data_IF_803717956547
#
_entry.id   IF_803717956547
#
_cell.length_a   1.000
_cell.length_b   1.000
_cell.length_c   1.000
_cell.angle_alpha   90.00
_cell.angle_beta   90.00
_cell.angle_gamma   90.00
#
_symmetry.space_group_name_H-M   'P 1'
#
loop_
_entity.id
_entity.type
_entity.pdbx_description
1 polymer ?
#
# COMPACT_ATOMS: atom_id res chain seq x y z
N UNK A 1 -44.15 36.04 -7.79
CA UNK A 1 -45.07 34.80 -7.69
C UNK A 1 -43.82 34.27 -6.85
N UNK A 2 -44.67 34.65 -5.32
CA UNK A 2 -44.06 34.00 -4.26
C UNK A 2 -44.46 32.39 -3.93
N UNK A 3 -43.64 31.60 -3.59
CA UNK A 3 -43.87 30.35 -2.98
C UNK A 3 -44.93 30.52 -2.07
N UNK A 4 -45.50 29.88 -1.89
CA UNK A 4 -46.40 29.62 0.04
C UNK A 4 -45.38 29.01 0.86
N UNK A 5 -45.04 30.08 1.68
CA UNK A 5 -44.45 29.37 2.86
C UNK A 5 -45.24 28.47 3.73
N UNK A 6 -45.62 27.18 3.50
CA UNK A 6 -46.77 26.55 4.44
C UNK A 6 -46.70 27.04 5.90
N UNK A 7 -46.83 28.32 6.60
CA UNK A 7 -47.66 28.65 8.19
C UNK A 7 -48.18 27.67 8.60
N UNK A 8 -47.92 26.62 9.46
CA UNK A 8 -48.89 25.62 9.60
C UNK A 8 -48.12 24.24 9.61
N UNK A 9 -47.46 23.62 8.75
CA UNK A 9 -46.82 22.53 8.95
C UNK A 9 -45.91 21.65 9.41
N UNK A 10 -46.02 21.14 10.27
CA UNK A 10 -44.49 20.18 11.43
C UNK A 10 -44.39 18.96 11.71
N UNK A 11 -43.86 18.55 10.97
CA UNK A 11 -43.13 17.05 10.61
C UNK A 11 -42.23 16.53 11.80
N UNK A 12 -42.89 15.47 12.49
CA UNK A 12 -42.13 15.50 13.97
C UNK A 12 -41.16 13.33 13.59
N UNK A 13 -40.38 13.43 13.84
CA UNK A 13 -39.82 12.39 13.64
C UNK A 13 -39.40 11.44 15.45
N UNK A 14 -39.66 10.17 15.45
CA UNK A 14 -39.64 9.68 16.38
C UNK A 14 -38.50 8.35 16.11
N UNK A 15 -37.72 7.96 17.57
CA UNK A 15 -36.99 7.07 17.28
C UNK A 15 -37.19 5.81 18.51
N UNK A 16 -37.06 4.88 18.28
CA UNK A 16 -37.26 3.23 19.17
C UNK A 16 -38.74 2.81 19.22
N UNK A 17 -39.33 4.02 20.00
CA UNK A 17 -41.19 3.90 20.52
C UNK A 17 -41.48 5.57 20.02
N UNK A 18 -42.70 5.34 19.60
CA UNK A 18 -43.67 6.05 18.80
C UNK A 18 -43.78 7.73 19.81
N UNK A 19 -43.19 7.36 20.81
CA UNK A 19 -43.10 8.62 21.87
C UNK A 19 -41.92 9.25 22.45
N UNK A 20 -40.92 8.87 21.88
CA UNK A 20 -39.59 9.49 22.18
C UNK A 20 -39.39 9.95 21.28
N UNK A 21 -40.11 11.48 20.61
CA UNK A 21 -40.16 13.03 19.75
C UNK A 21 -38.06 12.97 19.64
N UNK A 22 -37.67 12.43 18.53
CA UNK A 22 -36.07 12.77 17.94
C UNK A 22 -36.23 13.83 17.48
N UNK A 23 -37.03 14.41 16.97
CA UNK A 23 -36.45 16.04 16.13
C UNK A 23 -37.97 16.40 15.28
N UNK A 24 -37.96 18.15 15.47
CA UNK A 24 -38.83 17.98 14.11
C UNK A 24 -38.27 19.00 13.28
N UNK A 25 -38.91 19.14 11.97
CA UNK A 25 -38.29 19.65 10.71
C UNK A 25 -39.89 20.63 10.31
N UNK A 26 -39.58 21.24 9.46
CA UNK A 26 -40.74 22.22 8.51
C UNK A 26 -40.20 21.43 7.36
N UNK A 27 -41.74 21.28 6.52
CA UNK A 27 -41.50 20.83 5.28
C UNK A 27 -40.66 21.40 4.34
N UNK A 28 -39.97 20.84 3.41
CA UNK A 28 -39.35 21.87 1.84
C UNK A 28 -40.22 21.68 0.96
N UNK A 29 -41.06 21.93 0.49
CA UNK A 29 -42.50 21.69 -0.51
C UNK A 29 -43.37 20.78 0.36
N UNK A 30 -43.58 19.70 -0.39
CA UNK A 30 -44.20 18.86 0.09
C UNK A 30 -43.79 17.43 0.67
N UNK A 31 -42.43 17.76 1.58
CA UNK A 31 -41.89 16.88 1.73
C UNK A 31 -41.17 16.65 2.77
N UNK A 32 -40.72 16.44 3.97
CA UNK A 32 -39.92 16.53 5.68
C UNK A 32 -38.67 15.93 4.93
N UNK A 33 -37.70 16.71 5.31
CA UNK A 33 -36.60 16.35 4.88
C UNK A 33 -35.41 16.22 6.01
N UNK A 34 -35.00 15.73 6.86
CA UNK A 34 -33.95 15.72 8.06
C UNK A 34 -32.70 14.55 8.14
N UNK A 35 -31.57 15.89 7.71
CA UNK A 35 -30.41 14.60 7.61
C UNK A 35 -30.19 14.64 9.11
N UNK A 36 -29.52 12.92 9.65
CA UNK A 36 -29.20 12.91 11.25
C UNK A 36 -27.83 12.33 10.93
N UNK A 37 -27.26 12.09 12.39
CA UNK A 37 -25.88 11.30 12.35
C UNK A 37 -25.86 10.55 13.17
N UNK A 38 -25.16 9.23 12.87
CA UNK A 38 -25.40 8.20 13.97
C UNK A 38 -25.29 8.71 15.48
N UNK A 39 -24.50 9.66 15.97
CA UNK A 39 -24.78 9.73 17.24
C UNK A 39 -25.70 10.78 17.41
N UNK A 40 -26.66 10.99 16.63
CA UNK A 40 -27.51 11.81 17.23
C UNK A 40 -28.64 10.65 17.35
N UNK A 41 -28.56 10.12 16.40
CA UNK A 41 -30.04 8.99 16.53
C UNK A 41 -29.44 8.18 17.63
N UNK A 42 -28.17 7.81 18.53
CA UNK A 42 -28.22 7.02 19.27
C UNK A 42 -28.28 7.62 20.70
N UNK A 43 -28.22 9.08 20.95
CA UNK A 43 -28.42 9.80 22.20
C UNK A 43 -27.27 9.83 23.16
N UNK A 44 -28.20 9.56 24.52
CA UNK A 44 -27.10 8.91 25.52
C UNK A 44 -26.74 7.87 25.74
N UNK A 45 -27.77 7.00 24.98
CA UNK A 45 -28.04 5.71 25.15
C UNK A 45 -25.99 5.33 25.24
N UNK A 46 -25.35 4.01 26.19
CA UNK A 46 -24.01 3.59 26.04
C UNK A 46 -24.31 2.75 24.77
N UNK A 47 -23.60 3.48 23.89
CA UNK A 47 -23.58 2.44 22.23
C UNK A 47 -22.78 1.43 22.69
N UNK A 48 -23.69 0.38 21.95
CA UNK A 48 -23.29 -1.19 21.74
C UNK A 48 -22.25 -0.86 20.65
N UNK A 49 -21.68 -1.79 20.08
CA UNK A 49 -21.01 -1.87 18.97
C UNK A 49 -21.64 -1.99 17.79
N UNK A 50 -23.13 -2.59 18.09
CA UNK A 50 -24.11 -2.63 17.29
C UNK A 50 -25.28 -1.89 17.94
N UNK A 51 -26.03 -0.98 17.49
CA UNK A 51 -27.52 -0.55 17.77
C UNK A 51 -28.46 -0.18 16.96
N UNK A 52 -29.60 -0.75 17.10
CA UNK A 52 -30.93 -1.10 16.15
C UNK A 52 -31.92 -0.10 16.93
N UNK A 53 -32.56 1.12 15.76
CA UNK A 53 -33.05 2.05 15.91
C UNK A 53 -34.15 2.37 15.01
N UNK A 54 -35.32 2.09 15.34
CA UNK A 54 -36.44 2.15 14.74
C UNK A 54 -36.95 3.04 14.63
N UNK A 55 -36.92 4.48 13.24
CA UNK A 55 -37.88 5.58 13.41
C UNK A 55 -38.98 5.81 12.74
N UNK A 56 -39.87 6.25 13.06
CA UNK A 56 -41.14 6.64 12.56
C UNK A 56 -41.40 8.30 12.50
N UNK A 57 -42.65 8.62 11.68
CA UNK A 57 -42.93 10.05 11.52
C UNK A 57 -44.11 9.84 11.11
N UNK A 58 -44.93 11.47 11.62
CA UNK A 58 -45.62 11.49 11.64
C UNK A 58 -45.72 13.58 10.98
N UNK A 59 -47.05 14.09 10.55
CA UNK A 59 -46.91 15.53 10.75
C UNK A 59 -48.07 16.16 11.15
N UNK A 60 -48.13 17.21 12.15
CA UNK A 60 -48.74 18.40 12.36
C UNK A 60 -49.16 19.49 11.19
N UNK A 61 -50.61 19.78 11.25
CA UNK A 61 -50.93 20.91 10.40
C UNK A 61 -52.08 21.59 11.01
N UNK A 62 -51.79 23.09 11.16
CA UNK A 62 -52.52 24.05 11.52
C UNK A 62 -53.89 24.87 10.32
N UNK A 63 -54.73 24.52 10.38
CA UNK A 63 -55.77 24.60 9.16
C UNK A 63 -56.89 25.11 10.51
N UNK A 64 -56.75 26.97 10.00
CA UNK A 64 -57.80 27.97 10.86
C UNK A 64 -58.28 27.80 12.25
N UNK A 65 -57.21 27.04 12.92
CA UNK A 65 -56.82 27.69 14.46
C UNK A 65 -57.21 26.24 14.73
N UNK A 66 -57.62 25.26 14.17
CA UNK A 66 -57.24 23.42 14.58
C UNK A 66 -56.30 23.22 14.27
N UNK A 67 -55.91 21.85 15.20
CA UNK A 67 -54.64 21.45 15.09
C UNK A 67 -54.98 19.83 14.64
N UNK A 68 -54.54 19.17 13.36
CA UNK A 68 -54.45 17.97 12.48
C UNK A 68 -53.57 17.40 12.76
N UNK A 69 -53.13 15.92 13.37
CA UNK A 69 -52.05 15.43 13.03
C UNK A 69 -52.50 14.30 12.41
N UNK A 70 -51.45 13.62 11.86
CA UNK A 70 -51.32 12.56 11.20
C UNK A 70 -51.45 10.94 11.39
N UNK A 71 -51.81 10.67 10.93
CA UNK A 71 -51.12 8.88 11.14
C UNK A 71 -49.73 8.86 11.36
N UNK A 72 -49.33 8.17 12.39
CA UNK A 72 -47.59 7.47 12.15
C UNK A 72 -47.49 6.69 11.42
N UNK A 73 -46.57 6.87 10.61
CA UNK A 73 -45.86 6.59 9.07
C UNK A 73 -45.45 4.47 10.00
N UNK A 74 -44.85 3.58 9.17
CA UNK A 74 -44.86 2.25 8.99
C UNK A 74 -43.25 2.81 9.65
N UNK A 75 -42.47 2.10 10.69
CA UNK A 75 -41.20 2.41 11.57
C UNK A 75 -40.25 1.69 10.56
N UNK A 76 -39.62 2.27 9.94
CA UNK A 76 -37.96 2.09 9.38
C UNK A 76 -36.95 1.28 10.30
N UNK A 77 -36.03 0.73 10.14
CA UNK A 77 -34.85 -0.03 11.04
C UNK A 77 -33.97 0.71 10.71
N UNK A 78 -32.84 1.57 11.09
CA UNK A 78 -31.56 2.00 10.91
C UNK A 78 -30.52 0.84 11.95
N UNK A 79 -29.47 0.72 11.43
CA UNK A 79 -28.53 -0.30 12.53
C UNK A 79 -27.51 0.73 12.43
N UNK A 80 -27.00 1.30 13.61
CA UNK A 80 -25.99 2.37 13.85
C UNK A 80 -24.77 1.34 14.66
N UNK A 81 -23.46 1.84 13.85
CA UNK A 81 -22.06 0.96 14.19
C UNK A 81 -21.22 2.03 15.20
N UNK A 82 -21.30 1.59 16.47
CA UNK A 82 -19.94 2.02 16.98
C UNK A 82 -18.80 1.45 16.63
N UNK A 83 -17.75 2.77 15.87
CA UNK A 83 -16.62 1.68 15.70
C UNK A 83 -15.63 2.23 16.60
N UNK A 84 -15.79 3.10 17.31
CA UNK A 84 -15.35 3.79 18.52
C UNK A 84 -14.37 2.51 19.18
N UNK A 85 -15.69 1.50 19.29
CA UNK A 85 -15.70 0.35 20.98
C UNK A 85 -14.84 -0.85 19.69
N UNK A 86 -14.73 -0.66 18.56
CA UNK A 86 -13.95 -1.85 17.72
C UNK A 86 -12.64 -2.36 18.14
N UNK A 87 -12.07 -0.87 18.63
CA UNK A 87 -10.73 -1.23 19.27
C UNK A 87 -9.81 -0.26 17.86
N UNK A 88 -9.03 0.31 17.74
CA UNK A 88 -7.35 0.37 17.12
C UNK A 88 -6.83 0.00 17.28
N UNK A 89 -6.68 -0.71 15.73
CA UNK A 89 -5.36 -1.77 15.35
C UNK A 89 -3.91 -0.97 15.94
N UNK A 90 -3.34 -2.09 16.63
CA UNK A 90 -1.71 -1.96 16.88
C UNK A 90 -0.92 -2.43 16.22
N UNK A 91 0.19 -1.71 15.22
CA UNK A 91 1.14 -2.41 14.61
C UNK A 91 2.43 -2.58 15.45
N UNK A 92 2.79 -3.70 15.13
CA UNK A 92 4.49 -3.90 16.13
C UNK A 92 4.89 -3.84 14.79
N UNK A 93 6.21 -3.70 15.18
CA UNK A 93 7.36 -4.27 14.40
C UNK A 93 8.78 -5.26 14.77
N UNK A 94 8.88 -6.24 14.45
CA UNK A 94 10.01 -6.98 15.48
C UNK A 94 11.10 -5.79 15.35
N UNK A 95 11.49 -5.53 14.55
CA UNK A 95 12.92 -5.35 14.46
C UNK A 95 12.77 -3.35 14.06
N UNK A 96 12.97 -2.47 14.48
CA UNK A 96 13.02 -1.23 14.47
C UNK A 96 14.39 -0.90 13.31
N UNK A 97 14.85 -1.48 13.06
CA UNK A 97 16.36 -1.52 12.08
C UNK A 97 16.47 -2.99 11.39
N UNK A 98 16.25 -2.44 9.94
CA UNK A 98 16.03 -3.48 9.07
C UNK A 98 17.54 -3.17 8.12
N UNK A 99 18.36 -4.51 7.21
CA UNK A 99 19.47 -4.16 6.61
C UNK A 99 19.07 -4.81 4.84
N UNK A 100 19.58 -4.21 4.10
CA UNK A 100 19.17 -4.49 2.44
C UNK A 100 19.31 -6.27 2.72
N UNK A 101 18.65 -6.98 1.82
CA UNK A 101 18.61 -8.59 2.21
C UNK A 101 17.88 -9.44 3.38
N UNK A 102 17.80 -8.47 3.90
CA UNK A 102 17.28 -9.16 5.29
C UNK A 102 15.47 -8.80 5.40
N UNK A 103 14.55 -9.80 5.65
CA UNK A 103 13.16 -9.61 5.71
C UNK A 103 12.62 -8.96 7.42
N UNK A 104 12.03 -7.99 7.29
CA UNK A 104 10.85 -7.23 8.73
C UNK A 104 9.80 -7.46 9.00
N UNK A 105 9.18 -8.13 9.96
CA UNK A 105 8.64 -9.02 10.65
C UNK A 105 7.61 -7.77 10.97
N UNK A 106 6.04 -7.85 10.17
CA UNK A 106 5.36 -6.68 11.34
C UNK A 106 3.97 -7.93 11.50
N UNK A 107 3.50 -7.11 12.29
CA UNK A 107 2.02 -7.77 13.13
C UNK A 107 1.24 -6.40 13.28
N UNK A 108 -0.06 -6.86 12.49
CA UNK A 108 -1.26 -5.88 12.75
C UNK A 108 -2.33 -6.99 13.92
N UNK A 109 -2.34 -6.24 15.00
CA UNK A 109 -2.93 -6.47 16.18
C UNK A 109 -4.77 -5.72 16.38
N UNK A 110 -5.91 -6.59 16.25
CA UNK A 110 -6.82 -6.08 16.25
C UNK A 110 -7.50 -6.85 17.11
N UNK A 111 -8.82 -6.54 17.40
CA UNK A 111 -9.79 -7.69 18.40
C UNK A 111 -10.75 -8.31 17.41
N UNK A 112 -10.91 -7.97 15.88
CA UNK A 112 -11.54 -8.11 15.04
C UNK A 112 -11.33 -8.06 13.78
N UNK A 113 -10.91 -8.89 12.68
CA UNK A 113 -10.83 -8.39 11.39
C UNK A 113 -11.40 -9.47 10.36
N UNK A 114 -11.59 -9.13 8.82
CA UNK A 114 -11.63 -10.25 7.82
C UNK A 114 -9.84 -10.14 7.02
N UNK A 115 -9.09 -9.04 7.00
CA UNK A 115 -8.32 -9.00 6.51
C UNK A 115 -7.24 -7.83 7.15
N UNK A 116 -5.86 -7.67 7.23
CA UNK A 116 -5.28 -6.71 7.50
C UNK A 116 -4.47 -5.96 5.96
N UNK A 117 -4.45 -4.83 5.54
CA UNK A 117 -3.86 -4.21 5.01
C UNK A 117 -2.58 -3.32 5.54
N UNK A 118 -1.43 -3.34 4.64
CA UNK A 118 -0.04 -3.15 5.72
C UNK A 118 0.27 -1.77 4.70
N UNK A 119 0.83 -0.95 5.09
CA UNK A 119 1.01 0.56 4.28
C UNK A 119 2.64 0.75 4.40
N UNK A 120 3.45 1.14 3.82
CA UNK A 120 4.59 2.32 3.77
C UNK A 120 4.15 3.65 3.16
N UNK A 121 4.53 4.77 4.72
CA UNK A 121 4.36 5.87 3.91
C UNK A 121 2.92 6.08 3.33
N UNK A 122 1.50 5.91 3.55
CA UNK A 122 0.63 5.63 3.22
C UNK A 122 0.04 4.59 2.08
N UNK A 123 1.04 3.96 1.63
CA UNK A 123 0.87 3.19 -0.31
C UNK A 123 0.59 1.83 0.78
N UNK A 124 0.14 1.15 0.35
CA UNK A 124 -0.56 -0.06 0.36
C UNK A 124 0.36 -0.97 -0.13
N UNK A 125 1.33 -2.00 0.61
CA UNK A 125 2.62 -2.79 0.10
C UNK A 125 1.55 -4.29 0.26
N UNK A 126 0.70 -4.97 0.94
CA UNK A 126 0.11 -6.41 0.95
C UNK A 126 -1.03 -6.23 2.07
N UNK A 127 -1.97 -6.83 1.34
CA UNK A 127 -3.67 -7.70 2.38
C UNK A 127 -3.32 -9.12 2.62
N UNK A 128 -3.06 -9.16 3.55
CA UNK A 128 -2.73 -10.29 4.53
C UNK A 128 -4.40 -10.96 4.75
N UNK A 129 -4.59 -12.00 5.07
CA UNK A 129 -5.81 -12.66 6.04
C UNK A 129 -5.49 -12.89 7.65
N UNK A 130 -6.39 -12.12 8.42
CA UNK A 130 -6.46 -12.19 9.72
C UNK A 130 -6.43 -13.28 10.16
N UNK A 131 -5.63 -13.60 11.37
CA UNK A 131 -5.57 -14.98 12.03
C UNK A 131 -6.63 -14.85 13.05
N UNK A 132 -7.54 -14.99 13.46
CA UNK A 132 -8.74 -15.07 14.48
C UNK A 132 -8.19 -16.23 16.04
N UNK A 133 -7.54 -16.87 15.67
CA UNK A 133 -6.80 -17.37 16.87
C UNK A 133 -6.05 -16.88 17.67
N UNK A 134 -4.77 -16.12 16.88
CA UNK A 134 -3.88 -15.23 17.44
C UNK A 134 -4.21 -13.76 17.07
N UNK A 135 -5.47 -13.47 16.86
CA UNK A 135 -6.13 -12.22 16.70
C UNK A 135 -5.05 -10.83 16.25
N UNK A 136 -4.38 -11.55 15.04
CA UNK A 136 -3.57 -10.25 14.35
C UNK A 136 -3.25 -11.51 12.71
N UNK A 137 -2.66 -10.17 12.38
CA UNK A 137 -2.23 -10.44 10.57
C UNK A 137 -0.75 -10.38 11.19
N UNK A 138 0.02 -11.03 10.19
CA UNK A 138 1.46 -11.30 10.21
C UNK A 138 2.01 -11.04 8.40
N UNK A 139 3.08 -10.29 8.18
CA UNK A 139 3.68 -10.15 7.48
C UNK A 139 5.15 -10.37 7.17
N UNK A 140 5.67 -10.58 7.03
CA UNK A 140 6.96 -10.96 6.58
C UNK A 140 7.46 -9.83 5.14
N UNK A 141 7.59 -8.95 4.70
CA UNK A 141 8.18 -8.42 4.01
C UNK A 141 9.80 -8.12 3.67
N UNK A 142 10.47 -8.10 2.55
CA UNK A 142 12.14 -7.88 2.39
C UNK A 142 12.08 -6.38 2.73
N UNK A 143 13.34 -5.85 3.22
CA UNK A 143 13.44 -4.44 3.34
C UNK A 143 13.65 -3.96 2.19
N UNK A 144 14.23 -4.21 1.20
CA UNK A 144 14.30 -4.14 -0.42
C UNK A 144 12.50 -3.76 -1.02
N UNK A 145 11.43 -4.82 -0.59
CA UNK A 145 10.10 -4.17 -1.35
C UNK A 145 9.69 -3.10 -0.09
N UNK A 146 9.89 -3.27 1.07
CA UNK A 146 9.85 -2.15 1.85
C UNK A 146 10.34 -0.65 1.37
N UNK A 147 11.86 -0.72 1.20
CA UNK A 147 12.33 0.21 0.63
C UNK A 147 11.60 0.90 -0.81
N UNK A 148 11.39 -0.04 -2.09
CA UNK A 148 11.23 0.04 -2.91
C UNK A 148 12.10 1.03 -3.71
N UNK A 149 12.21 1.58 -4.96
CA UNK A 149 12.92 2.01 -6.05
C UNK A 149 13.23 3.76 -5.15
N UNK A 150 13.23 3.86 -4.00
CA UNK A 150 13.97 4.87 -3.30
C UNK A 150 15.32 5.23 -3.49
N UNK A 151 15.89 6.34 -4.14
CA UNK A 151 17.37 6.66 -3.66
C UNK A 151 17.38 7.28 -2.21
N UNK A 152 18.36 5.90 -2.35
CA UNK A 152 19.11 6.06 -0.86
C UNK A 152 20.11 6.31 -0.70
N UNK A 153 20.51 7.10 0.57
CA UNK A 153 22.04 7.77 0.86
C UNK A 153 23.03 6.38 1.37
N UNK A 154 22.36 6.21 2.99
CA UNK A 154 22.92 5.21 3.81
C UNK A 154 22.04 4.62 4.66
N UNK A 155 21.40 5.77 5.18
CA UNK A 155 20.06 5.24 6.08
C UNK A 155 18.64 6.34 5.66
N UNK A 156 17.68 5.18 5.61
CA UNK A 156 16.34 5.42 5.09
C UNK A 156 15.10 5.28 6.09
N UNK A 157 14.71 6.28 6.65
CA UNK A 157 13.28 6.20 7.56
C UNK A 157 11.88 5.78 7.20
N UNK A 158 11.27 5.06 7.21
CA UNK A 158 10.27 4.43 6.71
C UNK A 158 8.96 4.54 7.63
N UNK A 159 7.85 4.88 7.60
CA UNK A 159 6.58 5.03 8.19
C UNK A 159 5.79 3.97 8.09
N UNK A 160 4.99 2.88 8.76
CA UNK A 160 4.85 1.74 8.87
C UNK A 160 3.76 1.84 9.63
N UNK A 161 2.22 1.21 9.16
CA UNK A 161 1.34 0.98 9.80
C UNK A 161 0.34 0.16 8.96
N UNK A 162 -0.68 -0.20 9.66
CA UNK A 162 -1.55 -1.33 9.18
C UNK A 162 -2.84 -0.90 9.35
N UNK A 163 -4.22 -0.92 8.43
CA UNK A 163 -5.35 -1.12 8.18
C UNK A 163 -5.55 -2.56 8.98
N UNK A 164 -7.26 -2.54 9.38
CA UNK A 164 -8.07 -3.66 9.36
C UNK A 164 -9.17 -3.65 8.80
N UNK A 165 -9.95 -4.39 8.08
CA UNK A 165 -10.83 -4.15 7.50
C UNK A 165 -11.91 -5.38 8.16
N UNK A 166 -12.96 -4.77 8.69
CA UNK A 166 -14.26 -5.62 9.21
C UNK A 166 -15.86 -5.40 8.27
N UNK A 167 -15.84 -6.66 7.95
CA UNK A 167 -17.28 -6.68 7.56
C UNK A 167 -18.16 -6.85 8.26
N UNK A 168 -19.10 -6.04 8.69
CA UNK A 168 -20.47 -6.15 9.49
C UNK A 168 -21.78 -6.24 8.47
N UNK A 169 -22.20 -7.24 9.10
CA UNK A 169 -23.36 -7.92 8.61
C UNK A 169 -22.97 -8.22 7.24
N UNK A 170 -22.22 -8.04 6.63
CA UNK A 170 -22.05 -8.66 5.32
C UNK A 170 -22.37 -7.49 3.91
N UNK A 171 -22.58 -6.36 4.57
CA UNK A 171 -22.84 -5.05 3.64
C UNK A 171 -21.37 -4.03 3.88
N UNK A 172 -21.13 -3.81 4.95
CA UNK A 172 -20.62 -2.52 5.58
C UNK A 172 -18.56 -2.78 5.87
N UNK A 173 -18.19 -2.70 5.08
CA UNK A 173 -16.43 -2.73 5.18
C UNK A 173 -16.44 -1.39 5.69
N UNK A 174 -15.15 -1.67 6.82
CA UNK A 174 -14.97 -0.31 7.75
C UNK A 174 -13.40 -0.49 7.93
N UNK A 175 -12.83 0.36 7.27
CA UNK A 175 -11.29 0.18 7.81
C UNK A 175 -10.41 0.96 8.94
N UNK A 176 -10.33 0.15 9.74
CA UNK A 176 -9.55 1.26 11.05
C UNK A 176 -7.86 0.75 10.63
N UNK A 177 -7.48 2.20 10.50
CA UNK A 177 -6.12 1.95 10.82
C UNK A 177 -5.09 2.32 12.21
N UNK A 178 -4.37 1.44 12.58
CA UNK A 178 -3.00 1.92 13.20
C UNK A 178 -2.54 3.41 13.53
N UNK A 179 -1.48 3.65 14.08
CA UNK A 179 -0.57 4.55 14.63
C UNK A 179 0.53 3.96 13.56
N UNK A 180 1.05 5.14 13.16
CA UNK A 180 2.36 4.87 12.54
C UNK A 180 3.66 4.46 13.48
N UNK A 181 4.58 3.34 12.73
CA UNK A 181 5.80 3.06 13.66
C UNK A 181 7.15 3.53 12.58
N UNK A 182 7.94 3.81 13.45
CA UNK A 182 8.96 4.21 12.07
C UNK A 182 10.13 2.87 11.73
N UNK A 183 10.77 2.55 10.71
CA UNK A 183 11.76 2.09 10.71
C UNK A 183 12.99 2.50 9.89
N UNK A 184 14.33 1.83 10.24
CA UNK A 184 15.24 2.55 9.87
C UNK A 184 16.09 1.50 9.06
N UNK A 185 16.37 1.61 7.92
CA UNK A 185 16.79 0.81 6.74
C UNK A 185 18.05 1.38 6.64
N UNK A 186 19.05 0.57 6.12
CA UNK A 186 20.20 0.49 6.23
C UNK A 186 21.01 -0.41 4.95
N UNK A 187 21.83 0.41 4.23
CA UNK A 187 22.46 -0.08 3.25
C UNK A 187 23.81 0.05 3.34
N UNK A 188 24.14 -1.55 3.44
CA UNK A 188 25.60 -1.81 4.53
C UNK A 188 26.91 -1.53 3.15
N UNK A 189 26.23 -1.76 1.73
CA UNK A 189 27.07 -1.75 0.52
C UNK A 189 27.06 -0.46 -0.17
N UNK A 190 25.91 -0.06 -0.02
CA UNK A 190 25.55 1.21 -0.30
C UNK A 190 25.22 1.74 -2.20
N UNK A 191 24.89 2.60 -2.62
CA UNK A 191 24.33 2.44 -3.68
C UNK A 191 25.16 2.40 -5.00
N UNK A 192 26.67 2.59 -4.39
CA UNK A 192 27.85 2.19 -5.77
C UNK A 192 27.64 0.54 -5.65
N UNK A 193 26.93 -0.16 -5.00
CA UNK A 193 27.30 -1.80 -5.42
C UNK A 193 25.52 -2.12 -6.20
N UNK A 194 24.83 -0.93 -6.53
CA UNK A 194 23.28 -1.56 -7.47
C UNK A 194 23.71 -1.87 -8.59
N UNK A 195 22.93 -3.39 -8.81
CA UNK A 195 23.40 -4.35 -10.03
C UNK A 195 22.20 -3.72 -11.33
N UNK A 196 22.80 -3.56 -12.55
CA UNK A 196 22.12 -3.51 -14.10
C UNK A 196 21.52 -4.95 -14.28
N UNK A 197 20.43 -4.81 -14.62
CA UNK A 197 20.21 -5.92 -15.55
C UNK A 197 19.32 -5.95 -16.88
N UNK A 198 19.88 -6.94 -17.45
CA UNK A 198 19.61 -7.18 -19.41
C UNK A 198 18.91 -7.86 -19.26
N UNK A 199 18.02 -7.87 -20.25
CA UNK A 199 17.29 -9.05 -20.60
C UNK A 199 16.98 -9.07 -22.20
N UNK A 200 17.13 -10.52 -22.27
CA UNK A 200 17.63 -10.91 -23.74
C UNK A 200 16.60 -11.77 -24.00
N UNK A 201 15.50 -12.31 -25.35
CA UNK A 201 14.52 -11.59 -25.87
C UNK A 201 13.81 -10.75 -24.26
N UNK A 202 13.12 -9.47 -24.75
CA UNK A 202 12.35 -8.94 -24.09
C UNK A 202 11.00 -9.36 -24.28
N UNK A 203 10.72 -9.85 -24.95
CA UNK A 203 9.09 -10.70 -25.67
C UNK A 203 9.25 -12.21 -25.94
N UNK A 204 8.92 -12.79 -25.03
CA UNK A 204 8.89 -14.29 -25.08
C UNK A 204 7.45 -15.02 -25.37
N UNK A 205 7.50 -16.23 -25.85
CA UNK A 205 6.23 -16.91 -25.52
C UNK A 205 6.22 -17.84 -24.36
N UNK A 206 5.14 -18.76 -23.80
CA UNK A 206 5.40 -19.04 -22.84
C UNK A 206 6.26 -20.23 -22.46
N UNK A 207 7.10 -21.07 -23.45
CA UNK A 207 7.98 -22.17 -23.18
C UNK A 207 9.46 -21.10 -24.04
N UNK A 208 9.39 -20.04 -24.26
CA UNK A 208 10.74 -19.56 -24.73
C UNK A 208 11.45 -19.25 -23.67
N UNK A 209 12.81 -19.48 -24.27
CA UNK A 209 14.09 -19.13 -23.44
C UNK A 209 14.18 -17.41 -23.38
N UNK A 210 14.43 -17.02 -21.94
CA UNK A 210 14.84 -15.53 -21.30
C UNK A 210 15.94 -15.60 -21.35
N UNK A 211 17.45 -14.91 -21.27
CA UNK A 211 18.58 -14.50 -21.01
C UNK A 211 18.69 -13.14 -19.74
N UNK A 212 18.58 -13.43 -18.80
CA UNK A 212 18.56 -12.26 -17.62
C UNK A 212 20.31 -12.09 -17.24
N UNK A 213 20.53 -11.33 -17.94
CA UNK A 213 22.34 -10.86 -17.79
C UNK A 213 22.44 -9.77 -16.60
N UNK A 214 22.57 -10.12 -14.76
CA UNK A 214 22.52 -9.00 -13.73
C UNK A 214 24.38 -8.25 -13.86
N UNK A 215 24.61 -7.21 -14.25
CA UNK A 215 25.84 -6.54 -14.52
C UNK A 215 26.45 -5.96 -13.20
N UNK A 216 27.40 -6.25 -12.08
CA UNK A 216 27.81 -5.46 -11.96
C UNK A 216 29.44 -5.46 -11.46
N UNK A 217 30.13 -4.96 -10.47
CA UNK A 217 31.73 -4.80 -10.82
C UNK A 217 32.25 -5.88 -9.71
N UNK A 218 31.86 -6.51 -8.89
CA UNK A 218 32.23 -7.58 -8.53
C UNK A 218 31.06 -8.19 -7.34
N UNK A 219 31.12 -9.60 -7.12
CA UNK A 219 30.40 -10.55 -6.17
C UNK A 219 30.53 -11.61 -6.38
N UNK A 220 29.75 -12.63 -5.66
CA UNK A 220 29.82 -14.34 -5.36
C UNK A 220 28.97 -14.60 -6.00
N UNK A 221 27.66 -14.42 -6.41
CA UNK A 221 26.57 -15.07 -6.69
C UNK A 221 25.56 -13.68 -7.11
N UNK A 222 24.51 -14.07 -8.04
CA UNK A 222 23.69 -12.89 -8.17
C UNK A 222 21.97 -13.90 -7.97
N UNK A 223 21.10 -13.44 -7.42
CA UNK A 223 19.97 -13.57 -7.15
C UNK A 223 19.10 -13.13 -8.10
N UNK A 224 18.39 -13.72 -9.12
CA UNK A 224 17.37 -12.67 -10.30
C UNK A 224 15.91 -13.27 -9.65
N UNK A 225 15.04 -11.90 -9.70
CA UNK A 225 13.99 -11.93 -8.80
C UNK A 225 12.97 -11.35 -10.22
N UNK A 226 11.68 -12.09 -9.95
CA UNK A 226 10.13 -11.41 -10.45
C UNK A 226 9.68 -10.55 -9.48
N UNK A 227 9.54 -9.12 -9.89
CA UNK A 227 9.03 -7.80 -8.43
C UNK A 227 10.20 -8.45 -7.69
N UNK A 228 9.18 -9.04 -6.07
CA UNK A 228 10.15 -9.24 -5.05
C UNK A 228 10.30 -10.62 -4.32
N UNK A 229 9.92 -11.39 -5.54
CA UNK A 229 10.31 -12.83 -5.86
C UNK A 229 11.13 -13.57 -6.22
N UNK A 230 12.11 -13.79 -5.49
CA UNK A 230 13.09 -14.93 -6.30
C UNK A 230 12.94 -15.91 -6.85
N UNK A 231 13.50 -15.67 -8.15
CA UNK A 231 13.35 -17.14 -9.11
C UNK A 231 14.44 -17.93 -9.33
N UNK A 232 15.65 -17.50 -9.30
CA UNK A 232 16.78 -18.41 -9.27
C UNK A 232 18.26 -17.79 -8.77
N UNK A 233 19.30 -18.58 -8.59
CA UNK A 233 20.70 -17.70 -8.63
C UNK A 233 21.62 -18.39 -9.50
N UNK A 234 22.40 -17.75 -9.78
CA UNK A 234 23.37 -17.68 -10.42
C UNK A 234 25.06 -17.21 -10.10
N UNK A 235 26.39 -18.17 -10.28
CA UNK A 235 27.44 -17.84 -9.71
C UNK A 235 28.07 -16.60 -10.44
N UNK A 236 28.48 -15.62 -9.71
CA UNK A 236 29.30 -14.43 -10.74
C UNK A 236 30.32 -15.23 -11.26
N UNK A 237 30.98 -14.26 -12.56
CA UNK A 237 31.41 -14.38 -13.46
C UNK A 237 32.54 -13.46 -14.14
N UNK A 238 33.82 -12.98 -13.61
CA UNK A 238 34.42 -12.10 -13.62
C UNK A 238 34.70 -11.74 -15.07
N UNK A 239 34.82 -12.50 -16.18
CA UNK A 239 34.84 -12.79 -17.65
C UNK A 239 33.34 -11.59 -18.02
N UNK A 240 32.15 -12.01 -17.50
CA UNK A 240 31.14 -11.22 -17.72
C UNK A 240 31.11 -9.80 -16.84
N UNK A 241 31.57 -9.50 -15.70
CA UNK A 241 31.21 -8.40 -15.40
C UNK A 241 30.29 -8.57 -14.49
N UNK A 242 29.43 -10.16 -14.03
CA UNK A 242 28.06 -10.01 -13.48
C UNK A 242 28.05 -11.77 -13.63
N UNK A 243 26.18 -11.80 -14.03
CA UNK A 243 25.81 -13.24 -13.96
C UNK A 243 24.78 -13.09 -14.62
N UNK A 244 24.59 -14.37 -15.40
CA UNK A 244 23.89 -14.87 -16.94
C UNK A 244 22.98 -16.17 -16.29
N UNK A 245 21.72 -15.89 -16.37
CA UNK A 245 20.81 -17.34 -16.29
C UNK A 245 19.72 -17.18 -17.42
N UNK A 246 19.56 -18.31 -17.82
CA UNK A 246 18.35 -18.38 -18.87
C UNK A 246 17.87 -19.52 -18.24
N UNK A 247 16.27 -18.98 -18.42
CA UNK A 247 14.93 -18.76 -17.59
C UNK A 247 13.66 -19.24 -18.82
N UNK A 248 12.92 -19.83 -18.45
CA UNK A 248 11.49 -20.16 -19.34
C UNK A 248 10.45 -18.87 -18.92
N UNK A 249 9.56 -18.77 -19.65
CA UNK A 249 8.72 -17.92 -19.66
C UNK A 249 7.40 -18.04 -18.86
N UNK A 250 7.28 -19.63 -18.85
CA UNK A 250 6.24 -20.16 -17.73
C UNK A 250 7.24 -19.79 -16.27
N UNK A 251 8.30 -19.94 -16.06
CA UNK A 251 8.86 -19.81 -14.71
C UNK A 251 8.71 -18.53 -14.28
N UNK A 252 8.96 -17.43 -15.26
CA UNK A 252 8.36 -16.21 -15.24
C UNK A 252 7.10 -15.56 -14.57
N UNK A 253 5.94 -16.73 -15.43
CA UNK A 253 4.42 -16.46 -15.74
C UNK A 253 3.65 -16.41 -14.09
N UNK A 254 4.83 -18.35 -13.53
CA UNK A 254 3.95 -18.40 -12.70
C UNK A 254 2.82 -19.85 -12.56
N UNK A 255 1.67 -19.13 -11.31
CA UNK A 255 0.34 -19.88 -11.57
C UNK A 255 -0.55 -18.54 -12.36
N UNK A 256 0.28 -17.88 -13.20
CA UNK A 256 -0.99 -16.55 -13.87
C UNK A 256 -1.29 -17.26 -15.15
N UNK A 257 -2.24 -18.06 -15.20
CA UNK A 257 -2.61 -18.37 -17.07
C UNK A 257 -3.37 -17.40 -17.49
N UNK A 258 -3.25 -16.16 -18.20
CA UNK A 258 -3.96 -14.94 -18.47
C UNK A 258 -4.05 -15.17 -19.89
N UNK A 259 -5.21 -15.32 -20.34
CA UNK A 259 -5.62 -14.92 -22.15
C UNK A 259 -4.49 -13.47 -22.25
N UNK A 260 -3.28 -13.26 -23.08
CA UNK A 260 -2.76 -11.97 -22.85
C UNK A 260 -1.45 -11.87 -22.80
N UNK A 261 -0.41 -10.85 -23.76
CA UNK A 261 0.52 -10.33 -23.09
C UNK A 261 0.61 -10.40 -21.74
N UNK A 262 1.57 -10.83 -20.75
CA UNK A 262 1.39 -10.56 -19.26
C UNK A 262 2.80 -9.17 -18.78
N UNK A 263 3.16 -8.29 -18.74
CA UNK A 263 4.26 -7.59 -18.14
C UNK A 263 4.96 -8.01 -16.78
N UNK A 264 6.03 -8.68 -16.94
CA UNK A 264 6.94 -9.30 -15.45
C UNK A 264 7.92 -8.42 -15.42
N UNK A 265 8.32 -7.87 -13.83
CA UNK A 265 9.14 -7.00 -13.36
C UNK A 265 10.12 -8.09 -13.29
N UNK A 266 11.51 -7.55 -13.64
CA UNK A 266 12.48 -8.54 -13.52
C UNK A 266 13.65 -7.71 -12.85
N UNK A 267 14.06 -8.57 -11.93
CA UNK A 267 15.07 -7.53 -10.91
C UNK A 267 16.48 -8.56 -10.78
N UNK A 268 17.60 -7.87 -10.54
CA UNK A 268 18.35 -8.57 -9.63
C UNK A 268 19.18 -8.23 -8.43
N UNK A 269 19.78 -8.79 -7.49
CA UNK A 269 20.53 -8.43 -6.62
C UNK A 269 21.79 -9.34 -6.56
N UNK A 270 22.95 -8.57 -5.69
CA UNK A 270 23.94 -9.30 -5.71
C UNK A 270 24.37 -9.61 -4.34
N UNK A 271 25.14 -11.02 -4.37
CA UNK A 271 25.69 -11.54 -3.03
C UNK A 271 27.31 -11.34 -2.95
N UNK A 272 27.48 -10.81 -2.01
CA UNK A 272 29.24 -10.47 -1.84
C UNK A 272 29.43 -10.79 -0.27
N UNK A 273 30.32 -11.37 -0.10
CA UNK A 273 30.80 -11.42 1.03
C UNK A 273 31.99 -10.60 1.40
N UNK A 274 31.85 -10.01 2.47
CA UNK A 274 32.34 -9.08 2.94
C UNK A 274 33.44 -9.48 4.78
N UNK A 275 34.45 -10.44 4.62
CA UNK A 275 34.73 -10.82 5.81
C UNK A 275 33.95 -12.54 6.01
N UNK A 276 33.46 -12.82 6.99
CA UNK A 276 32.42 -13.63 7.15
C UNK A 276 31.41 -14.13 7.10
N UNK A 277 31.26 -12.24 7.14
CA UNK A 277 29.61 -12.14 6.31
C UNK A 277 28.85 -12.00 4.93
N UNK A 278 27.83 -12.70 4.59
CA UNK A 278 27.40 -12.52 2.84
C UNK A 278 26.23 -11.70 2.97
N UNK A 279 26.66 -10.54 2.71
CA UNK A 279 25.90 -9.35 2.47
C UNK A 279 25.39 -9.21 1.00
N UNK A 280 23.75 -9.02 0.76
CA UNK A 280 22.77 -8.89 -0.47
C UNK A 280 22.90 -7.33 -0.82
N UNK A 281 23.06 -6.65 -2.30
CA UNK A 281 22.94 -5.76 -2.50
C UNK A 281 21.46 -5.52 -2.74
N UNK A 282 21.52 -3.72 -2.98
CA UNK A 282 19.85 -3.34 -3.59
C UNK A 282 19.27 -4.32 -4.62
N UNK A 283 17.88 -4.65 -5.20
CA UNK A 283 17.77 -4.74 -6.16
C UNK A 283 18.04 -3.56 -7.45
N UNK A 284 18.42 -4.08 -8.36
CA UNK A 284 18.54 -3.24 -9.84
C UNK A 284 17.00 -2.75 -10.32
N UNK A 285 17.17 -1.75 -10.83
CA UNK A 285 16.12 -0.88 -11.17
C UNK A 285 15.41 -1.86 -12.17
N UNK A 286 14.58 -1.75 -12.47
CA UNK A 286 13.28 -2.83 -13.59
C UNK A 286 14.22 -2.04 -15.08
N UNK A 287 14.63 -3.44 -15.51
CA UNK A 287 14.98 -3.39 -16.73
C UNK A 287 14.38 -3.32 -18.26
N UNK A 288 14.02 -1.84 -18.46
CA UNK A 288 13.97 -1.49 -19.09
C UNK A 288 15.02 -1.44 -20.59
N UNK A 289 14.87 -1.95 -21.83
CA UNK A 289 15.62 -2.06 -22.66
C UNK A 289 17.00 -1.56 -22.90
N UNK A 290 18.17 -2.51 -23.25
CA UNK A 290 19.43 -1.63 -23.20
C UNK A 290 19.62 -0.14 -23.53
N UNK A 291 19.64 0.76 -22.83
CA UNK A 291 20.07 2.09 -23.07
C UNK A 291 22.20 1.79 -23.12
N UNK A 292 22.42 3.09 -23.58
CA UNK A 292 24.17 3.35 -24.19
C UNK A 292 24.42 2.85 -22.54
N UNK A 293 25.31 2.22 -22.54
CA UNK A 293 26.76 1.88 -21.42
C UNK A 293 27.23 3.24 -20.53
N UNK A 294 26.91 4.12 -19.12
CA UNK A 294 27.90 5.15 -19.56
C UNK A 294 29.46 4.87 -19.48
N UNK A 295 29.89 5.54 -20.22
CA UNK A 295 31.03 5.52 -20.14
C UNK A 295 32.07 5.98 -18.72
N UNK A 296 32.69 4.97 -18.65
CA UNK A 296 33.63 4.58 -17.26
C UNK A 296 34.77 5.69 -17.67
N UNK A 297 34.87 6.91 -17.48
CA UNK A 297 35.56 8.32 -16.95
C UNK A 297 36.74 7.62 -16.19
N UNK A 298 37.60 7.01 -16.80
CA UNK A 298 38.98 6.66 -16.12
C UNK A 298 39.40 7.84 -15.57
N UNK A 299 39.60 8.02 -14.21
CA UNK A 299 40.23 9.03 -13.35
C UNK A 299 41.25 8.24 -12.84
N UNK A 300 42.62 7.91 -13.49
CA UNK A 300 43.68 7.48 -12.90
C UNK A 300 44.42 9.17 -13.25
N UNK A 301 45.20 9.79 -11.84
CA UNK A 301 46.10 10.72 -12.05
C UNK A 301 47.33 9.88 -12.24
N UNK A 302 48.05 10.42 -12.94
CA UNK A 302 49.73 10.12 -13.50
C UNK A 302 50.60 11.42 -14.60
N UNK A 303 51.08 11.89 -13.69
CA UNK A 303 51.58 12.90 -14.04
C UNK A 303 53.15 12.38 -14.55
N UNK A 304 53.31 12.59 -16.49
CA UNK A 304 54.43 12.48 -17.11
C UNK A 304 54.46 13.53 -17.84
N UNK A 305 55.60 14.19 -17.85
CA UNK A 305 56.29 15.25 -19.27
C UNK A 305 56.57 14.16 -20.25
N UNK A 306 56.63 14.67 -21.13
CA UNK A 306 58.08 15.16 -22.39
C UNK A 306 57.31 15.97 -22.92
N UNK A 307 58.23 16.96 -23.51
CA UNK A 307 57.94 18.02 -24.76
C UNK A 307 57.90 17.19 -26.08
N UNK A 308 57.44 18.22 -27.48
CA UNK A 308 57.67 17.88 -28.33
C UNK A 308 57.51 19.00 -29.12
N UNK A 309 58.18 19.85 -29.92
CA UNK A 309 57.97 20.98 -30.75
C UNK A 309 57.65 21.24 -31.76
N UNK A 310 56.44 21.76 -32.39
CA UNK A 310 55.48 22.19 -33.76
C UNK A 310 55.47 23.42 -33.66
N UNK A 311 56.52 24.46 -34.79
CA UNK A 311 56.66 25.58 -35.31
C UNK A 311 55.25 25.78 -35.77
N UNK A 312 54.41 27.00 -36.15
CA UNK A 312 53.28 27.17 -37.01
C UNK A 312 53.41 28.57 -37.71
N UNK A 313 54.31 28.61 -38.45
CA UNK A 313 54.48 30.01 -39.52
C UNK A 313 52.76 30.50 -39.91
N UNK A 314 52.64 31.80 -39.31
CA UNK A 314 51.87 32.76 -39.45
C UNK A 314 51.93 33.67 -40.82
N UNK A 315 51.77 33.75 -41.94
CA UNK A 315 51.70 34.72 -43.05
C UNK A 315 51.37 35.98 -42.66
N UNK A 316 52.09 37.03 -42.83
CA UNK A 316 51.62 38.11 -43.20
C UNK A 316 52.88 39.44 -43.38
#
# INVERSE_FOLDING_TARGET
>A
MGNPQSDGVQCTFYANTSREVFTHTNPSGHVCVRSVSGTELLGQRAARVRTVVSINCDYTEREKGERHQSQLSKSVTVVVWDTVMLGKPHVDITQTQGYIGENVYIRCKADSASQCLFYRDQALIRTVSYNRDHKFCYLSVSVDELVGDREFTDTTVLSVSCGVELTLDGELNIIHHSDTKAISVIDRLGPLLRPRIEVDPNIINREGPVQMTCISGNGTQCVFYRGYRRVTRSPYREELGGCRVSVLGRDLLGERDGEGGTEVQLRCALEVKLGEEALTSRLSADGGAAGPLPLIRNVCGGLFLLLMVAAVATVS
#
